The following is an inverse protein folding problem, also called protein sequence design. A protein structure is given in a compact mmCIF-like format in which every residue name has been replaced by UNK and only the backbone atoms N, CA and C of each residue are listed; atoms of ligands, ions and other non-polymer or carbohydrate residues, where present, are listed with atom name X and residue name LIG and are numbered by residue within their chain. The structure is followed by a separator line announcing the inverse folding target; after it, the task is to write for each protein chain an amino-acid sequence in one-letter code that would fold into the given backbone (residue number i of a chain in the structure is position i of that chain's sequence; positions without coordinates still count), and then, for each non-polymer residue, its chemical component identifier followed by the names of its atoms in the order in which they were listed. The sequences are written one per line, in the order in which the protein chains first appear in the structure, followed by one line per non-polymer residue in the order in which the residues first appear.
data_IF_565558470874
#
_entry.id   IF_565558470874
#
_cell.length_a   1.000
_cell.length_b   1.000
_cell.length_c   1.000
_cell.angle_alpha   90.00
_cell.angle_beta   90.00
_cell.angle_gamma   90.00
#
_symmetry.space_group_name_H-M   'P 1'
#
loop_
_entity.id
_entity.type
_entity.pdbx_description
1 polymer ?
#
# COMPACT_ATOMS: atom_id res chain seq x y z
N UNK A 1 3.24 -3.29 -6.27
CA UNK A 1 2.02 -2.90 -6.66
C UNK A 1 1.35 -1.92 -6.60
N UNK A 2 1.23 -1.09 -5.27
CA UNK A 2 1.15 -0.03 -4.39
C UNK A 2 1.86 1.02 -5.61
N UNK A 3 3.29 1.27 -5.62
CA UNK A 3 3.94 1.98 -6.56
C UNK A 3 3.97 2.22 -7.96
N UNK A 4 3.15 1.22 -8.79
CA UNK A 4 2.15 1.20 -10.06
C UNK A 4 0.88 1.95 -10.17
N UNK A 5 0.37 1.60 -8.75
CA UNK A 5 -0.98 2.35 -8.91
C UNK A 5 -1.02 3.60 -8.54
N UNK A 6 -0.06 4.29 -7.74
CA UNK A 6 0.65 5.70 -7.43
C UNK A 6 0.54 6.58 -8.78
N UNK A 7 1.55 5.80 -9.42
CA UNK A 7 2.03 6.22 -10.49
C UNK A 7 0.57 6.49 -12.00
N UNK A 8 0.07 5.76 -11.22
CA UNK A 8 -1.43 5.81 -12.45
C UNK A 8 -2.10 6.91 -12.24
N UNK A 9 -2.28 6.95 -10.75
CA UNK A 9 -2.99 7.77 -9.51
C UNK A 9 -2.36 9.65 -10.02
N UNK A 10 -1.45 9.53 -10.20
CA UNK A 10 -0.57 10.52 -10.36
C UNK A 10 -0.75 10.97 -11.94
N UNK A 11 -0.63 10.05 -12.79
CA UNK A 11 -0.79 10.49 -14.28
C UNK A 11 -2.02 11.49 -14.86
N UNK A 12 -3.32 10.82 -13.96
CA UNK A 12 -4.78 11.09 -13.88
C UNK A 12 -4.84 12.26 -13.13
N UNK A 13 -3.93 12.47 -12.20
CA UNK A 13 -4.23 13.72 -11.08
C UNK A 13 -3.57 14.84 -12.43
N UNK A 14 -2.41 14.51 -13.02
CA UNK A 14 -1.40 15.65 -14.05
C UNK A 14 -2.59 15.75 -15.84
N UNK A 15 -3.58 14.94 -15.99
CA UNK A 15 -4.59 15.00 -16.74
C UNK A 15 -5.42 15.60 -16.71
N UNK A 16 -6.19 15.76 -15.00
CA UNK A 16 -7.13 16.45 -14.61
C UNK A 16 -6.84 18.46 -13.99
N UNK A 17 -5.61 18.50 -14.30
CA UNK A 17 -4.32 19.97 -13.63
C UNK A 17 -4.83 20.61 -15.42
N UNK A 18 -4.20 19.76 -16.40
CA UNK A 18 -4.54 20.20 -18.13
C UNK A 18 -6.26 20.37 -18.38
N UNK A 19 -6.77 19.42 -18.12
CA UNK A 19 -8.24 19.61 -18.39
C UNK A 19 -8.76 20.76 -17.68
N UNK A 20 -8.08 21.24 -16.49
CA UNK A 20 -8.74 22.48 -15.73
C UNK A 20 -8.52 23.36 -16.38
N UNK A 21 -6.99 23.71 -16.79
CA UNK A 21 -5.89 24.70 -17.29
C UNK A 21 -6.54 25.59 -18.54
N UNK A 22 -6.22 24.38 -19.60
CA UNK A 22 -6.67 24.09 -20.96
C UNK A 22 -7.35 24.01 -21.59
N UNK A 23 -8.83 23.25 -20.72
CA UNK A 23 -9.81 22.18 -21.18
C UNK A 23 -9.77 20.72 -21.64
N UNK A 24 -11.07 20.66 -21.63
CA UNK A 24 -10.89 19.05 -21.97
C UNK A 24 -10.53 18.66 -23.48
N UNK A 25 -10.08 19.03 -24.49
CA UNK A 25 -9.87 19.12 -25.77
C UNK A 25 -7.80 19.05 -25.75
N UNK A 26 -7.87 19.61 -24.72
CA UNK A 26 -5.89 19.35 -24.82
C UNK A 26 -5.41 18.00 -23.93
N UNK A 27 -6.55 17.31 -24.18
CA UNK A 27 -5.87 16.15 -23.81
C UNK A 27 -6.09 14.92 -24.86
N UNK A 28 -6.38 15.44 -25.51
CA UNK A 28 -5.73 15.19 -27.64
C UNK A 28 -4.32 14.22 -27.50
N UNK A 29 -3.59 15.37 -26.76
CA UNK A 29 -1.83 15.46 -26.85
C UNK A 29 -1.55 13.95 -26.34
N UNK A 30 -2.37 13.67 -25.07
CA UNK A 30 -2.01 13.16 -23.69
C UNK A 30 -1.98 11.86 -24.51
N UNK A 31 -3.16 11.44 -25.56
CA UNK A 31 -3.62 10.00 -25.84
C UNK A 31 -2.70 9.07 -26.15
N UNK A 32 -1.81 9.25 -26.64
CA UNK A 32 -0.04 8.21 -26.85
C UNK A 32 0.62 8.48 -25.69
N UNK A 33 0.26 9.00 -24.98
CA UNK A 33 1.09 8.84 -23.38
C UNK A 33 0.12 7.74 -22.69
N UNK A 34 -0.64 7.30 -22.53
CA UNK A 34 -1.98 6.88 -21.78
C UNK A 34 -1.46 5.32 -21.49
N UNK A 35 -1.20 4.79 -20.21
CA UNK A 35 -0.45 3.34 -20.02
C UNK A 35 -1.61 2.52 -20.31
N UNK A 36 -2.76 2.64 -20.31
CA UNK A 36 -3.82 1.31 -20.32
C UNK A 36 -4.68 1.43 -21.62
N UNK A 37 -5.16 0.64 -22.48
CA UNK A 37 -6.39 0.81 -23.55
C UNK A 37 -7.68 1.65 -23.17
N UNK A 38 -7.53 1.59 -21.80
CA UNK A 38 -8.99 1.93 -21.21
C UNK A 38 -9.02 3.67 -20.95
N UNK A 39 -7.63 3.78 -20.57
CA UNK A 39 -7.18 5.07 -20.25
C UNK A 39 -7.32 5.96 -21.84
N UNK A 40 -6.48 5.27 -23.31
CA UNK A 40 -6.60 5.74 -24.72
C UNK A 40 -7.75 5.92 -25.05
N UNK A 41 -9.08 5.27 -24.60
CA UNK A 41 -10.56 5.40 -25.08
C UNK A 41 -11.15 6.19 -24.48
N UNK A 42 -11.04 6.07 -22.98
CA UNK A 42 -11.41 7.09 -22.21
C UNK A 42 -10.92 8.54 -22.55
N UNK A 43 -9.75 8.76 -22.42
CA UNK A 43 -9.29 10.52 -22.59
C UNK A 43 -9.64 10.78 -24.10
N UNK A 44 -9.49 9.86 -25.15
CA UNK A 44 -9.75 10.12 -26.73
C UNK A 44 -11.41 10.55 -26.61
N UNK A 45 -12.15 9.91 -26.19
CA UNK A 45 -13.81 10.46 -25.94
C UNK A 45 -13.86 11.67 -25.17
N UNK A 46 -13.29 11.85 -23.95
CA UNK A 46 -13.56 13.06 -23.34
C UNK A 46 -13.42 14.18 -24.65
N UNK A 47 -11.95 13.65 -24.97
CA UNK A 47 -11.58 15.24 -25.86
C UNK A 47 -12.45 15.42 -27.58
N UNK A 48 -12.99 14.36 -27.83
CA UNK A 48 -13.98 14.31 -28.60
C UNK A 48 -15.64 14.50 -28.05
N UNK A 49 -15.41 15.10 -26.68
CA UNK A 49 -16.84 15.97 -26.29
C UNK A 49 -17.88 15.12 -26.43
N UNK A 50 -17.96 13.82 -25.88
CA UNK A 50 -18.58 12.47 -25.62
C UNK A 50 -19.98 13.32 -24.49
N UNK A 51 -20.85 12.66 -24.22
CA UNK A 51 -21.52 12.77 -23.77
C UNK A 51 -21.16 12.12 -22.33
N UNK A 52 -21.44 12.58 -20.88
CA UNK A 52 -20.94 11.82 -19.87
C UNK A 52 -21.72 10.45 -19.39
N UNK A 53 -22.97 10.17 -19.98
CA UNK A 53 -23.42 9.11 -20.18
C UNK A 53 -23.25 7.63 -21.06
N UNK A 54 -22.66 8.93 -21.90
CA UNK A 54 -22.15 7.80 -23.20
C UNK A 54 -20.82 7.42 -22.77
N UNK A 55 -20.33 8.05 -22.22
CA UNK A 55 -18.68 8.03 -21.95
C UNK A 55 -18.72 6.82 -20.79
N UNK A 56 -19.52 7.06 -19.74
CA UNK A 56 -19.63 6.29 -18.81
C UNK A 56 -19.77 4.82 -19.29
N UNK A 57 -20.88 4.36 -20.22
CA UNK A 57 -21.52 3.47 -20.66
C UNK A 57 -20.49 2.20 -21.52
N UNK A 58 -19.95 3.52 -22.52
CA UNK A 58 -18.48 2.89 -23.11
C UNK A 58 -17.38 2.48 -22.27
N UNK A 59 -17.38 2.93 -21.00
CA UNK A 59 -16.12 2.92 -20.13
C UNK A 59 -16.43 1.39 -19.41
N UNK A 60 -17.89 1.28 -19.06
CA UNK A 60 -18.36 0.10 -18.44
C UNK A 60 -18.55 -1.29 -19.15
N UNK A 61 -18.46 -1.02 -20.85
CA UNK A 61 -18.25 -2.03 -21.64
C UNK A 61 -17.27 -2.60 -21.64
N UNK A 62 -16.15 -2.07 -22.27
CA UNK A 62 -14.66 -1.92 -22.24
C UNK A 62 -14.46 -2.72 -20.81
N UNK A 63 -14.97 -2.35 -19.65
CA UNK A 63 -14.32 -3.28 -18.41
C UNK A 63 -14.58 -4.54 -18.21
N UNK A 64 -16.24 -4.50 -18.40
CA UNK A 64 -16.74 -5.62 -18.65
C UNK A 64 -15.99 -7.12 -19.50
N UNK A 65 -15.51 -6.24 -20.71
CA UNK A 65 -15.42 -7.17 -21.79
C UNK A 65 -13.90 -7.37 -21.45
N UNK A 66 -13.13 -7.00 -20.73
CA UNK A 66 -11.77 -7.20 -20.65
C UNK A 66 -11.42 -7.87 -19.16
N UNK A 67 -12.75 -7.77 -18.68
CA UNK A 67 -12.86 -9.01 -17.39
C UNK A 67 -13.28 -10.02 -17.91
N UNK A 68 -14.28 -10.26 -18.74
CA UNK A 68 -14.55 -11.34 -19.27
C UNK A 68 -13.18 -12.15 -19.82
N UNK A 69 -12.64 -11.44 -20.90
CA UNK A 69 -11.18 -11.87 -21.30
C UNK A 69 -10.24 -12.42 -20.37
N UNK A 70 -9.98 -12.11 -19.32
CA UNK A 70 -9.44 -12.86 -18.36
C UNK A 70 -10.06 -13.49 -17.45
N UNK A 71 -10.92 -13.81 -17.20
CA UNK A 71 -11.72 -15.06 -17.13
C UNK A 71 -12.22 -14.87 -15.64
N UNK A 72 -12.32 -13.43 -15.02
CA UNK A 72 -12.23 -12.85 -13.29
C UNK A 72 -13.82 -12.33 -13.61
N UNK A 73 -14.44 -12.76 -12.10
CA UNK A 73 -15.62 -11.74 -11.80
C UNK A 73 -15.18 -10.81 -11.34
N UNK A 74 -16.07 -9.60 -11.28
CA UNK A 74 -15.65 -8.25 -10.26
C UNK A 74 -15.95 -8.81 -9.20
N UNK A 75 -15.09 -8.07 -7.98
CA UNK A 75 -15.03 -8.39 -6.95
C UNK A 75 -14.17 -9.71 -6.56
N UNK A 76 -13.92 -10.76 -7.49
CA UNK A 76 -13.37 -11.56 -6.99
C UNK A 76 -11.63 -11.59 -7.17
N UNK A 77 -11.23 -10.54 -7.61
CA UNK A 77 -9.64 -10.72 -7.89
C UNK A 77 -9.48 -9.12 -7.56
N UNK A 78 -8.84 -8.65 -6.42
CA UNK A 78 -8.76 -7.08 -6.06
C UNK A 78 -7.85 -6.72 -6.98
N UNK A 79 -6.48 -7.77 -7.24
CA UNK A 79 -5.54 -6.91 -8.39
C UNK A 79 -5.43 -6.58 -9.52
N UNK A 80 -6.89 -7.52 -9.96
CA UNK A 80 -7.68 -7.17 -11.29
C UNK A 80 -8.05 -5.49 -11.21
N UNK A 81 -9.22 -6.15 -10.44
CA UNK A 81 -10.70 -5.11 -9.95
C UNK A 81 -10.24 -4.03 -10.16
N UNK A 82 -9.30 -3.27 -9.26
CA UNK A 82 -8.70 -2.34 -8.38
C UNK A 82 -8.27 -1.25 -9.38
N UNK A 83 -7.39 -1.80 -10.45
CA UNK A 83 -6.70 -1.08 -11.69
C UNK A 83 -7.67 -0.25 -12.22
N UNK A 84 -8.77 -0.90 -12.50
CA UNK A 84 -9.41 -0.54 -13.67
C UNK A 84 -10.79 0.47 -13.26
N UNK A 85 -11.19 -0.13 -12.05
CA UNK A 85 -11.97 0.85 -11.29
C UNK A 85 -11.33 2.26 -10.92
N UNK A 86 -9.72 2.68 -10.25
CA UNK A 86 -9.29 3.75 -10.17
C UNK A 86 -9.15 4.87 -11.69
N UNK A 87 -9.19 3.50 -12.92
CA UNK A 87 -9.49 4.26 -13.90
C UNK A 87 -10.92 4.58 -14.18
N UNK A 88 -11.85 4.24 -14.42
CA UNK A 88 -13.10 4.63 -14.47
C UNK A 88 -13.49 5.94 -14.07
N UNK A 89 -13.04 5.94 -12.42
CA UNK A 89 -13.07 7.06 -11.16
C UNK A 89 -12.53 8.13 -11.83
N UNK A 90 -11.56 8.33 -12.63
CA UNK A 90 -10.42 9.18 -13.29
C UNK A 90 -11.13 9.81 -14.17
N UNK A 91 -11.49 8.62 -14.86
CA UNK A 91 -12.05 9.39 -16.28
C UNK A 91 -13.00 10.47 -16.41
N UNK A 92 -14.10 9.56 -15.32
CA UNK A 92 -15.30 10.44 -14.98
C UNK A 92 -15.07 11.68 -14.38
N UNK A 93 -13.67 11.43 -13.11
CA UNK A 93 -13.84 12.84 -12.90
C UNK A 93 -12.94 14.00 -13.24
N UNK A 94 -12.25 13.50 -14.16
CA UNK A 94 -11.91 14.38 -15.26
C UNK A 94 -12.95 14.98 -16.25
N UNK A 95 -14.04 14.25 -16.26
CA UNK A 95 -14.54 15.08 -17.59
C UNK A 95 -15.86 15.49 -16.85
N UNK A 96 -16.06 15.34 -15.42
CA UNK A 96 -17.07 15.76 -14.75
C UNK A 96 -16.53 17.44 -14.07
N UNK A 97 -15.14 17.52 -14.60
CA UNK A 97 -14.52 18.63 -13.86
C UNK A 97 -14.41 18.44 -12.47
N UNK A 98 -13.69 17.97 -11.70
CA UNK A 98 -13.49 17.77 -10.65
C UNK A 98 -12.56 18.33 -10.21
N UNK A 99 -12.20 18.38 -8.79
CA UNK A 99 -10.94 19.40 -8.21
C UNK A 99 -9.85 18.00 -8.09
N UNK A 100 -8.93 18.54 -8.84
CA UNK A 100 -7.42 17.63 -8.80
C UNK A 100 -7.09 16.96 -7.39
N UNK A 101 -7.31 17.79 -6.38
CA UNK A 101 -6.63 17.53 -5.07
C UNK A 101 -8.23 16.42 -4.18
N UNK A 102 -9.39 16.34 -4.76
CA UNK A 102 -10.47 15.64 -4.55
C UNK A 102 -10.53 14.53 -5.54
N UNK A 103 -10.51 14.28 -6.50
CA UNK A 103 -9.87 13.55 -7.49
C UNK A 103 -8.74 12.45 -7.12
N UNK A 104 -7.79 12.97 -6.61
CA UNK A 104 -6.48 12.21 -5.90
C UNK A 104 -6.91 11.51 -4.89
N UNK A 105 -7.77 12.24 -4.18
CA UNK A 105 -8.58 11.43 -2.74
C UNK A 105 -9.39 10.29 -3.18
N UNK A 106 -9.81 10.42 -3.98
CA UNK A 106 -11.02 9.89 -4.26
C UNK A 106 -10.54 8.58 -4.85
N UNK A 107 -9.09 8.65 -5.59
CA UNK A 107 -8.80 7.58 -6.83
C UNK A 107 -8.27 7.29 -5.49
N UNK A 108 -7.23 7.17 -4.57
CA UNK A 108 -7.13 6.81 -3.29
C UNK A 108 -7.80 6.06 -2.57
N UNK A 109 -8.97 6.33 -2.30
CA UNK A 109 -9.59 5.25 -1.41
C UNK A 109 -10.21 4.08 -2.15
N UNK A 110 -10.24 3.84 -3.45
CA UNK A 110 -10.13 2.52 -3.98
C UNK A 110 -9.04 1.78 -3.66
N UNK A 111 -7.82 2.14 -3.13
CA UNK A 111 -6.50 1.10 -2.32
C UNK A 111 -7.30 0.96 -1.03
N UNK A 112 -8.25 1.24 -0.58
CA UNK A 112 -8.17 1.58 0.81
C UNK A 112 -7.99 2.39 1.81
N UNK A 113 -8.41 2.23 3.14
CA UNK A 113 -8.05 2.95 4.49
C UNK A 113 -7.12 3.48 4.64
N UNK A 114 -5.69 2.82 4.17
CA UNK A 114 -4.32 3.20 3.97
C UNK A 114 -4.13 3.93 3.05
N UNK A 115 -3.91 3.90 2.09
CA UNK A 115 -3.75 5.07 1.09
C UNK A 115 -4.26 6.43 1.14
N UNK A 116 -5.42 6.56 1.19
CA UNK A 116 -6.06 7.89 2.00
C UNK A 116 -5.36 8.53 3.21
N UNK A 117 -4.96 7.19 4.24
CA UNK A 117 -4.16 7.94 5.48
C UNK A 117 -2.78 8.60 5.01
N UNK A 118 -1.81 8.14 3.71
CA UNK A 118 -0.96 8.26 3.12
C UNK A 118 -0.56 9.65 2.59
N UNK A 119 -1.74 9.79 2.03
CA UNK A 119 -2.67 11.34 1.54
C UNK A 119 -2.49 12.58 2.42
N UNK A 120 -2.49 12.48 3.97
CA UNK A 120 -2.33 13.45 5.12
C UNK A 120 -1.44 13.11 5.80
N UNK A 121 -0.03 12.48 5.38
CA UNK A 121 1.13 12.68 6.00
C UNK A 121 0.84 11.10 7.32
N UNK A 122 0.11 10.49 7.26
CA UNK A 122 -0.12 9.06 8.29
C UNK A 122 0.49 7.87 7.77
N UNK A 123 1.40 7.47 7.65
CA UNK A 123 1.95 6.38 6.57
C UNK A 123 1.53 4.96 7.36
N UNK A 124 0.55 4.83 6.59
CA UNK A 124 -0.38 3.69 7.06
C UNK A 124 0.50 1.87 6.37
N UNK A 125 1.55 2.29 5.60
CA UNK A 125 2.60 1.14 5.49
C UNK A 125 3.33 0.78 6.75
N UNK A 126 2.98 1.37 8.09
CA UNK A 126 3.63 1.51 9.01
C UNK A 126 3.07 1.09 10.22
N UNK A 127 1.47 0.75 10.37
CA UNK A 127 1.26 0.51 11.34
C UNK A 127 1.65 -0.70 11.76
N UNK A 128 1.88 -1.99 11.20
CA UNK A 128 2.75 -3.51 11.59
C UNK A 128 3.95 -3.54 11.93
N UNK A 129 4.39 -2.26 10.64
CA UNK A 129 6.28 -1.70 11.05
C UNK A 129 6.80 -1.02 11.97
N UNK A 130 5.47 -0.09 12.66
CA UNK A 130 5.74 0.41 13.78
C UNK A 130 5.13 -0.21 15.03
N UNK A 131 4.38 -0.88 14.83
CA UNK A 131 4.27 -2.42 15.82
C UNK A 131 5.64 -2.84 16.40
N UNK A 132 6.45 -3.49 15.37
CA UNK A 132 8.01 -3.77 15.35
C UNK A 132 8.50 -2.91 16.54
N UNK A 133 8.12 -1.81 16.50
CA UNK A 133 8.72 -0.64 17.37
C UNK A 133 8.14 -0.76 18.78
N UNK A 134 7.18 -1.40 18.97
CA UNK A 134 6.31 -1.00 20.47
C UNK A 134 6.93 -2.59 20.88
N UNK A 135 8.08 -3.37 20.62
CA UNK A 135 8.71 -4.13 21.30
C UNK A 135 9.60 -3.77 22.16
N UNK A 136 10.05 -1.99 22.11
CA UNK A 136 10.85 -1.62 23.16
C UNK A 136 9.70 -0.64 24.38
N UNK A 137 8.46 -0.66 24.26
CA UNK A 137 7.48 -0.51 24.71
C UNK A 137 7.15 -2.07 25.97
N UNK A 138 7.20 -3.27 25.48
CA UNK A 138 6.76 -4.84 26.30
C UNK A 138 7.50 -5.10 27.02
N UNK A 139 7.13 -5.18 28.27
CA UNK A 139 7.57 -5.94 29.51
C UNK A 139 8.47 -7.02 28.72
N UNK A 140 9.67 -7.10 29.41
CA UNK A 140 10.85 -8.59 28.97
C UNK A 140 10.37 -9.80 28.86
N UNK A 141 9.31 -10.10 29.51
CA UNK A 141 8.63 -11.42 29.42
C UNK A 141 7.29 -11.34 28.21
N UNK A 142 6.96 -9.96 27.81
CA UNK A 142 6.05 -10.50 26.75
C UNK A 142 6.97 -9.94 25.78
N UNK A 143 8.27 -9.49 25.03
CA UNK A 143 9.51 -9.83 24.38
C UNK A 143 9.72 -11.41 23.96
N UNK A 144 10.06 -11.54 25.28
CA UNK A 144 10.12 -12.99 25.40
C UNK A 144 9.41 -14.07 24.86
N UNK A 145 7.82 -13.89 24.73
CA UNK A 145 6.40 -14.70 24.27
C UNK A 145 6.71 -14.62 22.70
N UNK A 146 7.12 -13.14 22.62
CA UNK A 146 7.04 -12.89 20.76
C UNK A 146 8.09 -13.46 20.23
N UNK A 147 9.45 -13.54 20.98
CA UNK A 147 10.49 -13.83 19.86
C UNK A 147 10.68 -15.35 20.21
N UNK A 148 9.96 -15.85 20.62
CA UNK A 148 9.05 -17.75 20.58
C UNK A 148 8.46 -17.91 19.45
N UNK A 149 7.75 -16.78 18.56
CA UNK A 149 7.23 -17.43 17.57
C UNK A 149 8.05 -17.63 16.52
N UNK A 150 9.52 -16.99 16.02
CA UNK A 150 10.12 -16.93 15.02
C UNK A 150 11.21 -17.62 15.33
N UNK A 151 11.75 -17.55 13.94
CA UNK A 151 13.15 -18.23 13.82
C UNK A 151 14.45 -17.57 13.55
N UNK A 152 15.51 -17.90 14.46
CA UNK A 152 16.73 -17.21 13.68
C UNK A 152 17.16 -15.90 12.56
N UNK A 153 16.05 -16.57 11.75
CA UNK A 153 16.26 -15.83 10.53
C UNK A 153 15.14 -15.06 10.00
N UNK A 154 14.35 -15.33 10.02
CA UNK A 154 13.10 -14.32 10.24
C UNK A 154 13.31 -12.96 11.21
N UNK A 155 13.99 -13.27 12.64
CA UNK A 155 14.34 -11.92 13.16
C UNK A 155 15.52 -11.62 12.63
N UNK A 156 16.67 -11.84 12.36
CA UNK A 156 17.99 -11.29 11.55
C UNK A 156 17.26 -10.57 10.32
N UNK A 157 16.41 -11.01 9.33
CA UNK A 157 15.64 -10.21 8.21
C UNK A 157 15.05 -9.10 9.04
N UNK A 158 14.31 -8.89 10.21
CA UNK A 158 13.71 -8.33 10.46
C UNK A 158 14.72 -7.33 11.16
N UNK A 159 15.81 -7.14 11.99
CA UNK A 159 16.75 -6.97 12.68
C UNK A 159 17.50 -5.71 11.38
N UNK A 160 17.64 -6.45 10.75
CA UNK A 160 18.87 -5.96 9.66
C UNK A 160 18.16 -4.64 9.58
N UNK A 161 17.44 -3.66 9.13
CA UNK A 161 17.70 -2.23 9.22
C UNK A 161 16.91 -1.92 10.58
N UNK A 162 16.64 -2.64 11.41
CA UNK A 162 15.91 -1.85 12.42
C UNK A 162 17.41 -0.88 13.33
N UNK A 163 16.79 0.03 14.24
CA UNK A 163 17.58 0.81 15.11
C UNK A 163 18.48 -0.16 16.21
N UNK A 164 19.66 0.50 16.54
CA UNK A 164 20.34 -0.17 17.45
C UNK A 164 19.41 -0.65 19.01
N UNK A 165 18.73 0.25 19.39
CA UNK A 165 17.54 0.31 20.28
C UNK A 165 17.17 -1.01 20.29
N UNK A 166 16.10 -1.39 19.46
CA UNK A 166 15.38 -2.46 19.13
C UNK A 166 16.58 -3.82 19.48
N UNK A 167 17.75 -3.79 18.41
CA UNK A 167 18.75 -4.73 18.78
C UNK A 167 18.57 -4.93 19.84
N UNK A 168 19.25 -3.81 20.21
CA UNK A 168 19.77 -4.46 22.28
C UNK A 168 18.94 -4.93 23.04
N UNK A 169 16.90 -4.23 22.92
CA UNK A 169 16.21 -4.41 23.56
C UNK A 169 16.01 -6.25 23.38
N UNK A 170 16.08 -6.93 21.98
CA UNK A 170 15.93 -8.07 21.04
C UNK A 170 17.39 -9.39 22.03
N UNK A 171 18.32 -8.66 21.74
CA UNK A 171 19.71 -9.67 22.39
C UNK A 171 19.46 -9.39 23.59
N UNK A 172 18.97 -8.69 24.43
CA UNK A 172 19.18 -8.76 26.07
C UNK A 172 18.09 -9.65 26.44
N UNK A 173 16.94 -9.88 25.75
CA UNK A 173 15.58 -10.91 25.93
C UNK A 173 15.90 -12.22 25.13
N UNK A 174 16.90 -12.89 24.78
CA UNK A 174 17.50 -14.16 23.86
C UNK A 174 18.05 -14.05 25.02
N UNK A 175 18.27 -16.03 25.40
CA UNK A 175 19.22 -16.76 25.81
C UNK A 175 20.63 -16.19 24.77
N UNK A 176 21.49 -16.62 26.04
CA UNK A 176 23.32 -16.44 25.58
C UNK A 176 23.02 -17.20 23.85
N UNK A 177 23.05 -18.43 23.78
CA UNK A 177 23.45 -19.00 22.73
C UNK A 177 22.49 -18.71 21.64
N UNK A 178 21.44 -18.16 21.75
CA UNK A 178 20.06 -17.92 20.55
C UNK A 178 20.40 -16.33 20.04
N UNK A 179 21.30 -15.87 21.39
CA UNK A 179 21.90 -14.25 20.91
C UNK A 179 23.14 -14.39 19.97
N UNK A 180 24.29 -15.40 20.24
CA UNK A 180 25.20 -15.47 19.30
C UNK A 180 24.54 -15.72 18.11
N UNK A 181 23.96 -16.85 18.03
CA UNK A 181 23.46 -17.39 16.58
C UNK A 181 22.67 -16.43 15.75
N UNK A 182 21.78 -15.47 16.32
CA UNK A 182 21.29 -14.47 15.80
C UNK A 182 22.42 -13.22 15.50
N UNK A 183 23.33 -12.73 16.36
CA UNK A 183 24.40 -12.10 15.92
C UNK A 183 25.04 -12.66 14.62
N UNK A 184 25.41 -14.09 14.93
CA UNK A 184 26.08 -14.09 13.55
C UNK A 184 25.85 -14.72 12.39
N UNK A 185 23.63 -14.48 12.08
CA UNK A 185 22.97 -14.55 11.14
C UNK A 185 23.67 -13.26 10.53
N UNK A 186 23.14 -12.23 11.57
CA UNK A 186 22.71 -10.75 11.19
C UNK A 186 23.95 -10.30 10.55
N UNK A 187 25.34 -11.08 10.86
CA UNK A 187 26.65 -10.22 10.08
C UNK A 187 26.76 -11.56 8.67
N UNK A 188 26.07 -12.34 8.76
CA UNK A 188 26.20 -13.25 7.13
C UNK A 188 24.61 -12.71 6.17
N UNK A 189 23.42 -11.83 6.81
CA UNK A 189 22.47 -11.98 5.65
C UNK A 189 22.42 -10.62 4.94
N UNK A 190 22.06 -11.19 3.87
CA UNK A 190 22.14 -9.72 2.80
C UNK A 190 20.63 -10.36 2.47
N UNK A 191 19.63 -9.38 3.44
CA UNK A 191 17.54 -9.56 3.10
C UNK A 191 17.77 -8.16 2.26
N UNK A 192 17.21 -8.27 1.39
CA UNK A 192 16.65 -7.25 0.44
C UNK A 192 15.93 -6.31 1.34
N UNK A 193 15.36 -5.17 0.82
CA UNK A 193 14.73 -3.79 1.49
C UNK A 193 13.02 -5.05 1.66
N UNK A 194 12.18 -5.48 0.89
CA UNK A 194 11.63 -5.70 0.89
C UNK A 194 11.25 -7.01 1.64
N UNK A 195 12.06 -8.19 1.72
CA UNK A 195 12.18 -8.85 2.47
C UNK A 195 12.53 -8.55 3.89
N UNK A 196 13.00 -7.25 4.67
CA UNK A 196 13.20 -6.66 5.88
C UNK A 196 11.54 -6.50 6.70
N UNK A 197 10.96 -5.75 5.48
CA UNK A 197 10.14 -5.61 5.17
C UNK A 197 8.44 -6.14 5.97
N UNK A 198 9.08 -7.59 4.90
CA UNK A 198 7.84 -8.62 5.32
C UNK A 198 8.13 -8.92 6.37
N UNK A 199 9.12 -9.37 6.94
CA UNK A 199 9.57 -9.89 8.42
C UNK A 199 9.38 -9.35 9.15
N UNK A 200 9.55 -7.42 9.19
CA UNK A 200 8.89 -6.86 10.29
C UNK A 200 7.13 -6.88 10.60
N UNK A 201 7.06 -6.42 9.22
CA UNK A 201 5.20 -7.15 9.05
C UNK A 201 4.52 -8.30 9.96
N UNK A 202 5.47 -9.24 9.79
CA UNK A 202 4.64 -10.83 10.50
C UNK A 202 5.04 -10.41 11.75
N UNK A 203 6.14 -9.59 12.66
CA UNK A 203 6.62 -9.51 13.62
C UNK A 203 5.44 -8.63 14.24
N UNK A 204 5.06 -7.48 13.58
CA UNK A 204 3.98 -6.75 14.06
C UNK A 204 2.56 -7.11 14.07
N UNK A 205 2.17 -8.20 13.44
CA UNK A 205 1.15 -8.59 13.04
C UNK A 205 0.72 -10.09 14.54
N UNK A 206 1.67 -10.88 14.95
CA UNK A 206 2.02 -11.59 15.75
C UNK A 206 1.51 -10.63 17.17
N UNK A 207 2.46 -9.40 17.50
CA UNK A 207 2.50 -8.58 18.78
C UNK A 207 0.83 -7.99 18.70
N UNK A 208 0.33 -7.54 17.64
CA UNK A 208 -1.12 -7.26 17.83
C UNK A 208 -1.99 -8.42 18.13
N UNK A 209 -1.88 -9.08 17.66
CA UNK A 209 -2.57 -10.49 17.98
C UNK A 209 -2.44 -10.80 19.17
N UNK A 210 -1.41 -10.58 19.96
CA UNK A 210 -0.74 -11.14 21.53
C UNK A 210 -1.27 -10.19 22.24
N UNK A 211 -1.33 -8.77 21.67
CA UNK A 211 -2.03 -7.48 22.26
C UNK A 211 -3.11 -7.71 22.38
N UNK A 212 -3.76 -7.61 21.95
CA UNK A 212 -5.56 -8.38 21.52
C UNK A 212 -6.09 -9.41 22.31
N UNK A 213 -5.32 -10.16 22.36
CA UNK A 213 -5.50 -11.63 23.27
C UNK A 213 -5.09 -10.47 24.85
N UNK A 214 -4.42 -9.78 25.34
CA UNK A 214 -4.38 -9.64 26.64
C UNK A 214 -2.53 -10.39 26.72
N UNK A 215 -2.02 -11.46 25.81
CA UNK A 215 -1.25 -11.72 26.80
C UNK A 215 -0.05 -11.28 26.61
N UNK A 216 0.38 -10.02 25.62
CA UNK A 216 1.25 -8.95 25.96
C UNK A 216 1.38 -7.98 27.26
N UNK A 217 2.12 -7.62 27.97
CA UNK A 217 1.57 -6.37 29.02
C UNK A 217 2.84 -5.78 28.64
N UNK A 218 2.38 -4.31 28.18
CA UNK A 218 3.02 -3.06 28.17
C UNK A 218 3.84 -2.31 29.51
N UNK A 219 4.23 -1.58 29.08
CA UNK A 219 4.94 -0.80 30.46
C UNK A 219 3.86 0.33 30.25
N UNK A 220 3.55 0.89 29.22
CA UNK A 220 2.40 1.70 29.88
C UNK A 220 1.25 1.87 30.92
N UNK A 221 0.96 0.55 30.88
CA UNK A 221 -0.60 -0.24 30.90
C UNK A 221 -0.65 -0.05 32.55
N UNK A 222 0.53 0.55 33.75
CA UNK A 222 0.27 1.16 35.33
C UNK A 222 0.12 2.38 35.43
N UNK A 223 -0.40 2.80 34.74
CA UNK A 223 -1.54 3.96 35.16
C UNK A 223 -2.85 4.33 34.92
#
# INVERSE_FOLDING_TARGET
MTKRLEQLIDFYVSLSEIARKEGLLALEDQVASCPTNLSRVGIQLIADGVPGSQLELILDNCIADDLKHRNVQLWDNPAVTVPVKIEKTALMGIYSGENPRFLRRMLLSHLGACAVLQDFGIDCVNVERERFLELLHLKDLSIQRVLREFDTRVLAEALSHAGDDLRDAVMRNLSKNAATMLQEELEGISCSEECCAQAQIRIGEIIGDFLESGELISDLDMT
#
